data_IF_672794324559
#
_entry.id   IF_672794324559
#
_cell.length_a   1.000
_cell.length_b   1.000
_cell.length_c   1.000
_cell.angle_alpha   90.00
_cell.angle_beta   90.00
_cell.angle_gamma   90.00
#
_symmetry.space_group_name_H-M   'P 1'
#
loop_
_entity.id
_entity.type
_entity.pdbx_description
1 polymer ?
#
# COMPACT_ATOMS: atom_id res chain seq x y z
N UNK A 1 14.74 0.58 -3.99
CA UNK A 1 13.52 -0.70 -3.96
C UNK A 1 12.81 -1.19 -4.95
N UNK A 2 12.81 -2.34 -5.01
CA UNK A 2 12.06 -2.94 -6.47
C UNK A 2 10.16 -3.73 -5.81
N UNK A 3 10.28 -3.72 -4.83
CA UNK A 3 9.50 -4.68 -4.48
C UNK A 3 7.84 -2.81 -3.77
N UNK A 4 7.10 -3.22 -4.09
CA UNK A 4 5.77 -2.63 -2.96
C UNK A 4 5.31 -2.92 -1.61
N UNK A 5 6.34 -2.96 -0.78
CA UNK A 5 5.64 -3.05 0.77
C UNK A 5 4.48 -1.96 1.51
N UNK A 6 4.58 -1.21 0.84
CA UNK A 6 3.50 0.24 1.43
C UNK A 6 2.33 -0.03 0.81
N UNK A 7 1.74 -0.55 -0.06
CA UNK A 7 0.55 -0.90 -0.34
C UNK A 7 -0.77 -1.24 1.22
N UNK A 8 -0.27 -2.10 1.81
CA UNK A 8 -1.27 -1.87 2.86
C UNK A 8 -1.53 -1.37 3.61
N UNK A 9 -0.59 -0.18 3.72
CA UNK A 9 -0.18 0.73 5.18
C UNK A 9 -1.33 2.35 4.49
N UNK A 10 -1.41 2.42 2.97
CA UNK A 10 -1.96 3.27 2.51
C UNK A 10 -3.02 2.67 0.83
N UNK A 11 -3.99 2.09 1.17
CA UNK A 11 -5.05 1.89 0.32
C UNK A 11 -5.94 2.83 0.15
N UNK A 12 -6.38 2.96 -1.55
CA UNK A 12 -6.71 4.07 -1.57
C UNK A 12 -8.09 3.63 -2.23
N UNK A 13 -8.97 4.81 -2.49
CA UNK A 13 -10.26 4.68 -3.13
C UNK A 13 -10.52 5.79 -3.95
N UNK A 14 -11.11 5.29 -5.11
CA UNK A 14 -11.60 6.44 -6.07
C UNK A 14 -12.99 7.19 -5.81
N UNK A 15 -13.00 8.57 -6.34
CA UNK A 15 -14.99 8.50 -6.10
C UNK A 15 -15.81 8.08 -6.65
N UNK A 16 -15.64 6.61 -7.23
CA UNK A 16 -16.59 5.52 -8.02
C UNK A 16 -16.98 4.30 -6.88
N UNK A 17 -16.22 4.73 -5.60
CA UNK A 17 -15.97 3.67 -4.72
C UNK A 17 -15.01 1.88 -4.76
N UNK A 18 -14.21 2.37 -6.48
CA UNK A 18 -13.42 1.51 -6.17
C UNK A 18 -12.09 1.25 -5.56
N UNK A 19 -11.83 0.13 -4.79
CA UNK A 19 -10.31 -0.09 -4.22
C UNK A 19 -9.84 -0.53 -5.12
N UNK A 20 -7.71 0.35 -4.76
CA UNK A 20 -6.82 -0.34 -5.21
C UNK A 20 -5.33 0.20 -4.68
N UNK A 21 -4.02 -0.25 -4.63
CA UNK A 21 -3.07 -0.18 -3.81
C UNK A 21 -2.71 1.15 -3.63
N UNK A 22 -2.76 1.61 -4.91
CA UNK A 22 -2.41 3.34 -4.89
C UNK A 22 -3.35 3.87 -6.06
N UNK A 23 -3.28 4.93 -6.17
CA UNK A 23 -4.00 5.96 -7.00
C UNK A 23 -3.40 5.40 -8.80
N UNK A 24 -1.97 5.04 -8.70
CA UNK A 24 -1.37 5.06 -9.93
C UNK A 24 -2.42 3.50 -11.02
N UNK A 25 -3.21 3.47 -10.12
CA UNK A 25 -3.79 1.45 -10.72
C UNK A 25 -4.80 1.66 -10.39
N UNK A 26 -5.50 3.07 -10.65
CA UNK A 26 -7.58 3.01 -10.90
C UNK A 26 -7.66 3.02 -12.34
N UNK A 27 -6.70 3.35 -12.94
CA UNK A 27 -6.44 3.00 -14.52
C UNK A 27 -7.13 1.26 -14.78
N UNK A 28 -8.23 1.46 -16.00
CA UNK A 28 -9.24 0.14 -16.32
C UNK A 28 -7.55 -1.02 -16.96
N UNK A 29 -6.58 -0.15 -17.84
CA UNK A 29 -5.79 -0.73 -17.94
C UNK A 29 -4.57 -2.11 -16.57
N UNK A 30 -4.74 -1.17 -15.59
CA UNK A 30 -4.28 -1.96 -14.25
C UNK A 30 -5.73 -2.99 -13.77
N UNK A 31 -6.55 -3.14 -14.24
CA UNK A 31 -7.39 -3.90 -13.35
C UNK A 31 -7.37 -5.24 -12.59
N UNK A 32 -5.99 -5.79 -13.18
CA UNK A 32 -5.67 -7.37 -11.99
C UNK A 32 -5.40 -6.66 -10.62
N UNK A 33 -4.99 -5.13 -10.73
CA UNK A 33 -5.11 -4.57 -9.19
C UNK A 33 -6.09 -4.22 -8.12
N UNK A 34 -6.87 -4.10 -8.77
CA UNK A 34 -8.54 -3.70 -8.06
C UNK A 34 -9.10 -5.10 -7.51
N UNK A 35 -9.06 -4.69 -5.92
CA UNK A 35 -9.29 -5.41 -5.33
C UNK A 35 -10.84 -5.37 -4.67
N UNK A 36 -11.98 -4.75 -5.63
CA UNK A 36 -13.14 -4.92 -4.94
C UNK A 36 -13.91 -2.77 -5.21
N UNK A 37 -15.01 -2.95 -4.97
CA UNK A 37 -16.01 -1.46 -4.95
C UNK A 37 -16.71 -1.49 -3.89
N UNK A 38 -16.53 -0.42 -3.14
CA UNK A 38 -17.27 -0.34 -1.13
C UNK A 38 -18.89 -0.26 -1.99
N UNK A 39 -19.53 -0.03 -3.10
CA UNK A 39 -20.77 0.01 -3.52
C UNK A 39 -21.25 -1.41 -3.38
N UNK A 40 -20.29 -2.42 -3.42
CA UNK A 40 -20.61 -3.79 -3.56
C UNK A 40 -20.91 -4.23 -2.56
N UNK A 41 -19.61 -4.17 -1.73
CA UNK A 41 -19.26 -4.62 -0.58
C UNK A 41 -19.06 -3.53 0.32
N UNK A 42 -18.80 -4.38 1.63
CA UNK A 42 -18.31 -3.34 2.79
C UNK A 42 -16.18 -3.42 2.58
N UNK A 43 -16.22 -2.61 2.41
CA UNK A 43 -14.53 -2.20 2.64
C UNK A 43 -13.71 -3.36 3.53
N UNK A 44 -14.63 -3.39 4.95
CA UNK A 44 -14.01 -5.20 5.59
C UNK A 44 -13.81 -6.45 5.03
N UNK A 45 -14.94 -6.58 4.29
CA UNK A 45 -15.10 -7.91 3.30
C UNK A 45 -14.08 -7.99 2.27
N UNK A 46 -13.91 -6.17 1.88
CA UNK A 46 -12.69 -6.34 -0.06
C UNK A 46 -11.39 -6.74 1.03
N UNK A 47 -11.04 -6.28 2.37
CA UNK A 47 -9.69 -6.53 3.13
C UNK A 47 -9.52 -8.05 3.83
N UNK A 48 -10.77 -8.39 3.74
CA UNK A 48 -10.96 -10.08 3.76
C UNK A 48 -10.68 -11.28 2.57
N UNK A 49 -10.81 -10.54 1.04
CA UNK A 49 -10.86 -11.24 0.43
C UNK A 49 -9.56 -11.75 -0.42
N UNK A 50 -9.93 -13.20 -1.03
CA UNK A 50 -8.52 -13.43 -1.86
C UNK A 50 -8.24 -12.98 -2.38
N UNK A 51 -8.88 -11.87 -3.60
CA UNK A 51 -8.08 -11.01 -4.16
C UNK A 51 -7.19 -9.48 -3.63
N UNK A 52 -7.65 -9.25 -2.55
CA UNK A 52 -6.99 -8.42 -1.70
C UNK A 52 -5.24 -9.03 -1.60
N UNK A 53 -5.46 -10.06 -0.89
CA UNK A 53 -4.29 -10.74 -0.56
C UNK A 53 -3.48 -11.01 -1.83
N UNK A 54 -3.84 -11.72 -3.17
CA UNK A 54 -3.31 -12.21 -4.33
C UNK A 54 -2.53 -10.44 -4.41
N UNK A 55 -3.06 -9.44 -4.55
CA UNK A 55 -2.67 -8.19 -5.14
C UNK A 55 -1.63 -7.90 -3.93
N UNK A 56 -1.84 -8.30 -2.93
CA UNK A 56 -0.71 -7.27 -2.15
C UNK A 56 0.33 -8.29 -1.91
N UNK A 57 0.48 -9.54 -1.94
CA UNK A 57 1.95 -10.61 -2.32
C UNK A 57 2.30 -10.52 -3.24
N UNK A 58 1.54 -9.93 -4.33
CA UNK A 58 1.94 -9.70 -5.86
C UNK A 58 3.06 -8.49 -5.73
N UNK A 59 2.53 -7.40 -5.48
CA UNK A 59 3.28 -6.32 -4.96
C UNK A 59 4.35 -6.45 -3.93
N UNK A 60 4.38 -7.66 -2.95
CA UNK A 60 5.29 -7.71 -2.42
C UNK A 60 6.15 -8.84 -3.03
N UNK A 61 6.30 -9.19 -4.11
CA UNK A 61 7.03 -10.33 -4.92
C UNK A 61 8.04 -9.86 -5.45
N UNK A 62 8.76 -10.48 -5.54
CA UNK A 62 10.17 -10.32 -6.82
C UNK A 62 9.90 -10.22 -7.98
N UNK A 63 8.47 -10.49 -8.76
CA UNK A 63 8.01 -10.43 -9.87
C UNK A 63 7.32 -9.11 -10.05
N UNK A 64 7.36 -8.48 -8.88
CA UNK A 64 6.63 -6.68 -9.08
C UNK A 64 7.74 -6.01 -8.95
N UNK A 65 8.19 -5.57 -10.18
CA UNK A 65 9.05 -4.08 -10.14
C UNK A 65 8.48 -3.27 -10.07
N UNK A 66 8.49 -1.65 -9.35
CA UNK A 66 8.10 -0.74 -9.00
C UNK A 66 8.73 0.38 -9.71
N UNK A 67 9.67 -0.15 -9.97
CA UNK A 67 10.82 1.20 -10.68
C UNK A 67 10.50 0.93 -12.18
N UNK A 68 9.80 0.07 -12.98
CA UNK A 68 8.96 -0.64 -14.27
C UNK A 68 7.45 -0.02 -14.52
N UNK A 69 6.86 -0.11 -13.20
CA UNK A 69 5.30 -0.29 -12.90
C UNK A 69 4.71 1.00 -12.75
N UNK A 70 5.49 1.57 -11.77
CA UNK A 70 4.97 2.80 -10.88
C UNK A 70 5.14 4.29 -11.66
N UNK A 71 4.75 5.26 -11.83
CA UNK A 71 4.92 6.39 -12.44
C UNK A 71 5.78 7.09 -11.20
N UNK A 72 6.70 8.30 -11.88
CA UNK A 72 7.13 9.22 -10.88
C UNK A 72 6.81 9.94 -9.47
N UNK A 73 5.89 9.69 -9.68
CA UNK A 73 5.27 10.36 -8.29
C UNK A 73 4.25 9.14 -7.02
N UNK A 74 5.15 8.33 -6.11
CA UNK A 74 4.42 7.60 -5.48
C UNK A 74 4.68 7.97 -3.96
N UNK A 75 3.10 7.91 -3.07
CA UNK A 75 2.88 8.32 -2.33
C UNK A 75 3.51 7.22 -1.16
N UNK A 76 3.55 6.23 -1.40
CA UNK A 76 4.33 5.49 -0.68
C UNK A 76 5.81 5.08 -0.59
N UNK A 77 6.28 6.14 -0.96
CA UNK A 77 8.14 6.26 -1.32
C UNK A 77 8.99 5.73 -0.07
N UNK A 78 8.39 6.74 0.56
CA UNK A 78 9.27 6.62 2.30
C UNK A 78 9.17 5.36 3.08
N UNK A 79 7.70 5.07 2.92
CA UNK A 79 7.35 3.85 3.51
C UNK A 79 8.06 2.54 2.67
N UNK A 80 8.12 2.19 1.52
CA UNK A 80 8.84 1.33 1.22
C UNK A 80 10.28 1.63 0.84
N UNK A 81 11.07 2.59 1.08
CA UNK A 81 12.06 2.51 1.63
C UNK A 81 12.26 2.25 2.73
N UNK A 82 11.88 2.59 3.41
CA UNK A 82 12.21 1.81 4.90
C UNK A 82 11.78 0.35 5.64
N UNK A 83 10.69 -0.08 4.89
CA UNK A 83 10.66 -1.36 4.49
C UNK A 83 10.93 -2.18 3.71
N UNK A 84 11.86 -1.48 2.91
CA UNK A 84 12.78 -2.11 1.91
C UNK A 84 14.16 -2.55 2.50
N UNK A 85 14.83 -1.66 3.42
CA UNK A 85 15.80 -1.12 4.24
C UNK A 85 15.83 -2.28 5.32
N UNK A 86 14.40 -2.63 6.26
CA UNK A 86 14.18 -3.67 7.43
C UNK A 86 14.15 -5.26 6.53
N UNK A 87 13.60 -5.23 5.69
CA UNK A 87 13.26 -6.79 5.18
C UNK A 87 15.10 -6.92 4.64
N UNK A 88 16.38 -6.01 4.48
CA UNK A 88 17.17 -6.68 3.92
C UNK A 88 18.25 -6.33 5.44
N UNK A 89 17.63 -6.12 6.64
CA UNK A 89 18.15 -6.35 7.73
C UNK A 89 19.23 -5.33 7.78
N UNK A 90 19.05 -4.41 6.74
CA UNK A 90 19.75 -2.89 6.89
C UNK A 90 19.47 -1.82 8.47
N UNK A 91 18.23 -1.93 8.86
CA UNK A 91 17.58 -1.37 9.98
C UNK A 91 16.73 -1.85 10.49
N UNK A 92 16.89 -1.83 11.91
CA UNK A 92 15.77 -1.99 13.06
C UNK A 92 14.30 -1.32 13.25
N UNK A 93 12.96 -2.31 13.22
CA UNK A 93 12.03 -0.82 13.17
C UNK A 93 12.22 -0.65 15.06
N UNK A 94 12.50 0.51 15.08
CA UNK A 94 12.53 0.57 16.63
C UNK A 94 11.03 0.96 17.13
N UNK A 95 10.32 0.58 17.95
CA UNK A 95 9.11 1.02 18.59
C UNK A 95 9.56 3.12 19.29
N UNK A 96 9.05 3.79 18.83
CA UNK A 96 9.44 5.16 19.65
C UNK A 96 9.20 4.82 20.73
N UNK A 97 10.80 4.99 21.50
CA UNK A 97 10.06 5.29 23.16
C UNK A 97 9.24 6.24 23.50
N UNK A 98 8.43 5.96 24.50
CA UNK A 98 7.21 6.75 25.07
C UNK A 98 7.39 8.36 24.71
N UNK A 99 6.96 8.69 23.57
CA UNK A 99 7.04 10.29 23.29
C UNK A 99 5.13 10.37 23.92
N UNK A 100 4.93 10.92 24.80
CA UNK A 100 4.07 11.10 25.69
C UNK A 100 3.19 12.54 24.80
N UNK A 101 3.47 12.67 23.68
CA UNK A 101 3.07 14.08 22.76
C UNK A 101 3.30 13.65 21.21
N UNK A 102 1.84 13.21 20.71
CA UNK A 102 1.85 13.42 19.24
C UNK A 102 2.45 14.48 18.81
N UNK A 103 2.96 14.26 17.53
CA UNK A 103 3.95 15.70 16.47
C UNK A 103 2.66 16.90 16.43
N UNK A 104 1.51 15.91 16.04
CA UNK A 104 0.49 17.35 15.65
C UNK A 104 -0.98 16.76 16.55
N UNK A 105 -0.77 17.62 17.76
CA UNK A 105 -2.02 17.41 18.49
C UNK A 105 -3.48 18.05 18.17
N UNK A 106 -3.50 18.24 16.61
CA UNK A 106 -5.11 18.56 16.02
C UNK A 106 -5.05 17.46 15.37
N UNK A 107 -4.08 16.48 15.26
CA UNK A 107 -4.58 15.43 13.88
C UNK A 107 -5.13 14.50 14.63
N UNK A 108 -6.32 13.44 15.05
CA UNK A 108 -6.75 12.87 15.46
C UNK A 108 -7.38 11.11 14.19
#
# INVERSE_FOLDING_TARGET
YQRCFGAPFMIQLSGSGLVAPCGMLFNEKYKKFHMGNIVDKRFKDILQSDQYWDVMNYLASPEFNAQKMCGSLCLQHKVNEALDSYVKGETELNTPENSTEPMHVNFI
#
